data_IF_765684383270
#
_entry.id   IF_765684383270
#
_cell.length_a   1.000
_cell.length_b   1.000
_cell.length_c   1.000
_cell.angle_alpha   90.00
_cell.angle_beta   90.00
_cell.angle_gamma   90.00
#
_symmetry.space_group_name_H-M   'P 1'
#
loop_
_entity.id
_entity.type
_entity.pdbx_description
1 polymer ?
#
# COMPACT_ATOMS: atom_id res chain seq x y z
N UNK A 1 -2.27 -1.72 -30.62
CA UNK A 1 -4.10 -1.55 -30.12
C UNK A 1 -4.13 -2.76 -29.90
N UNK A 2 -5.89 -2.80 -29.63
CA UNK A 2 -5.86 -4.14 -28.86
C UNK A 2 -5.89 -5.60 -30.03
N UNK A 3 -6.29 -4.84 -31.31
CA UNK A 3 -5.72 -6.24 -32.44
C UNK A 3 -4.53 -6.42 -32.53
N UNK A 4 -3.47 -5.82 -32.72
CA UNK A 4 -2.28 -6.28 -32.06
C UNK A 4 -1.72 -7.09 -31.09
N UNK A 5 -2.14 -6.61 -30.16
CA UNK A 5 -2.30 -8.05 -28.90
C UNK A 5 -2.71 -9.17 -29.12
N UNK A 6 -4.03 -9.55 -29.95
CA UNK A 6 -4.58 -10.48 -30.50
C UNK A 6 -3.59 -11.53 -31.34
N UNK A 7 -2.69 -10.72 -32.14
CA UNK A 7 -1.83 -10.98 -33.15
C UNK A 7 -0.38 -11.70 -32.35
N UNK A 8 0.33 -10.80 -31.57
CA UNK A 8 1.40 -11.11 -30.66
C UNK A 8 1.65 -11.98 -29.21
N UNK A 9 0.27 -12.09 -29.21
CA UNK A 9 -0.16 -12.87 -27.69
C UNK A 9 0.49 -14.61 -27.75
N UNK A 10 1.48 -14.77 -26.96
CA UNK A 10 2.08 -16.04 -26.53
C UNK A 10 1.02 -16.87 -26.89
N UNK A 11 -0.59 -16.76 -26.16
CA UNK A 11 -1.22 -18.42 -25.92
C UNK A 11 -1.99 -18.35 -27.65
N UNK A 12 -1.51 -17.92 -28.88
CA UNK A 12 -3.03 -17.99 -29.80
C UNK A 12 -4.20 -17.76 -29.52
N UNK A 13 -4.60 -16.20 -28.91
CA UNK A 13 -5.40 -16.03 -28.84
C UNK A 13 -6.10 -15.92 -30.58
N UNK A 14 -7.81 -16.33 -30.36
CA UNK A 14 -8.29 -16.25 -31.85
C UNK A 14 -8.54 -14.57 -32.23
N UNK A 15 -8.19 -15.02 -33.66
CA UNK A 15 -8.34 -12.91 -34.37
C UNK A 15 -9.51 -12.82 -34.35
N UNK A 16 -10.67 -13.84 -34.17
CA UNK A 16 -11.96 -13.42 -34.29
C UNK A 16 -12.59 -12.85 -33.27
N UNK A 17 -12.13 -13.01 -32.06
CA UNK A 17 -11.96 -12.82 -30.57
C UNK A 17 -12.75 -11.06 -30.92
N UNK A 18 -13.73 -10.79 -30.23
CA UNK A 18 -14.90 -9.70 -29.95
C UNK A 18 -14.09 -8.48 -29.21
N UNK A 19 -14.09 -7.10 -30.10
CA UNK A 19 -12.87 -6.11 -29.06
C UNK A 19 -13.87 -5.19 -29.40
N UNK A 20 -13.91 -4.62 -27.60
CA UNK A 20 -15.03 -3.85 -27.49
C UNK A 20 -14.24 -2.52 -26.56
N UNK A 21 -14.67 -1.58 -27.14
CA UNK A 21 -14.59 -0.43 -26.60
C UNK A 21 -15.33 0.14 -25.35
N UNK A 22 -14.91 0.61 -24.52
CA UNK A 22 -15.81 1.23 -23.38
C UNK A 22 -15.09 2.70 -22.90
N UNK A 23 -16.27 3.61 -23.14
CA UNK A 23 -15.77 4.91 -22.38
C UNK A 23 -15.91 5.05 -21.07
N UNK A 24 -15.26 5.75 -20.42
CA UNK A 24 -14.93 5.99 -18.84
C UNK A 24 -16.67 6.64 -18.27
N UNK A 25 -16.82 6.10 -17.29
CA UNK A 25 -18.57 6.12 -17.24
C UNK A 25 -19.65 5.98 -17.50
N UNK A 26 -19.17 5.01 -18.80
CA UNK A 26 -20.04 4.30 -19.64
C UNK A 26 -20.16 2.88 -19.36
N UNK A 27 -19.47 2.42 -18.47
CA UNK A 27 -19.06 0.79 -18.14
C UNK A 27 -20.45 -0.36 -18.28
N UNK A 28 -20.62 -1.22 -19.20
CA UNK A 28 -21.98 -1.47 -18.72
C UNK A 28 -21.77 -2.85 -17.67
N UNK A 29 -23.62 -3.06 -17.39
CA UNK A 29 -22.66 -4.06 -16.10
C UNK A 29 -22.25 -5.72 -15.97
N UNK A 30 -21.84 -5.80 -17.31
CA UNK A 30 -21.27 -7.02 -17.61
C UNK A 30 -19.63 -6.15 -17.53
N UNK A 31 -19.69 -5.62 -17.20
CA UNK A 31 -17.76 -5.34 -17.10
C UNK A 31 -17.70 -4.75 -15.84
N UNK A 32 -18.76 -3.98 -15.03
CA UNK A 32 -18.45 -3.46 -13.76
C UNK A 32 -18.80 -4.82 -12.65
N UNK A 33 -19.48 -5.81 -12.95
CA UNK A 33 -20.27 -6.50 -12.30
C UNK A 33 -18.64 -7.41 -12.09
N UNK A 34 -17.70 -7.60 -12.95
CA UNK A 34 -16.38 -8.19 -12.40
C UNK A 34 -15.51 -7.73 -11.83
N UNK A 35 -16.02 -6.76 -11.02
CA UNK A 35 -15.54 -6.21 -9.67
C UNK A 35 -16.48 -5.61 -8.50
N UNK A 36 -15.86 -6.63 -7.45
CA UNK A 36 -17.02 -6.45 -6.13
C UNK A 36 -16.80 -5.02 -5.59
N UNK A 37 -16.00 -4.13 -5.73
CA UNK A 37 -15.72 -3.21 -5.54
C UNK A 37 -16.08 -1.89 -6.35
N UNK A 38 -16.17 -2.45 -7.88
CA UNK A 38 -16.78 -1.42 -8.75
C UNK A 38 -17.68 0.27 -7.88
N UNK A 39 -17.03 1.13 -7.63
CA UNK A 39 -17.66 2.40 -7.38
C UNK A 39 -17.53 3.20 -8.97
N UNK A 40 -18.78 3.73 -9.52
CA UNK A 40 -19.54 4.70 -10.24
C UNK A 40 -18.64 5.69 -10.32
N UNK A 41 -18.29 6.23 -8.94
CA UNK A 41 -18.04 7.75 -8.52
C UNK A 41 -16.18 7.93 -8.25
N UNK A 42 -15.25 6.75 -8.62
CA UNK A 42 -14.25 6.74 -7.98
C UNK A 42 -13.57 8.05 -8.34
N UNK A 43 -13.42 8.39 -9.91
CA UNK A 43 -13.23 9.85 -11.16
C UNK A 43 -13.72 11.02 -11.27
N UNK A 44 -14.90 11.02 -10.07
CA UNK A 44 -15.11 12.27 -10.19
C UNK A 44 -14.83 13.20 -9.51
N UNK A 45 -14.26 13.14 -8.59
CA UNK A 45 -13.10 13.56 -7.41
C UNK A 45 -11.95 13.78 -7.59
N UNK A 46 -11.45 13.34 -8.91
CA UNK A 46 -9.93 13.78 -9.30
C UNK A 46 -9.79 14.35 -10.33
N UNK A 47 -8.03 15.21 -10.01
CA UNK A 47 -8.14 15.86 -11.14
C UNK A 47 -7.82 15.48 -12.54
N UNK A 48 -8.58 16.30 -13.29
CA UNK A 48 -8.29 15.97 -14.64
C UNK A 48 -6.33 15.21 -14.95
N UNK A 49 -6.37 14.89 -16.32
CA UNK A 49 -5.47 14.21 -16.49
C UNK A 49 -4.01 15.59 -17.10
N UNK A 50 -5.03 16.45 -17.22
CA UNK A 50 -4.51 18.17 -17.84
C UNK A 50 -3.92 18.75 -16.80
N UNK A 51 -5.08 18.51 -15.83
CA UNK A 51 -4.44 19.33 -14.48
C UNK A 51 -3.38 19.38 -13.76
N UNK A 52 -3.18 17.51 -13.55
CA UNK A 52 -2.58 16.72 -13.26
C UNK A 52 -0.79 16.67 -14.08
N UNK A 53 -1.07 16.87 -15.40
CA UNK A 53 -0.14 17.16 -16.36
C UNK A 53 0.14 18.45 -16.08
N UNK A 54 -0.12 19.73 -15.66
CA UNK A 54 -0.13 21.47 -15.24
C UNK A 54 0.68 21.09 -14.14
N UNK A 55 0.48 20.32 -13.30
CA UNK A 55 1.08 20.47 -11.56
C UNK A 55 2.16 19.84 -11.47
N UNK A 56 2.04 18.74 -12.05
CA UNK A 56 3.55 17.49 -12.61
C UNK A 56 4.61 17.68 -13.42
N UNK A 57 4.34 18.93 -14.36
CA UNK A 57 4.87 19.28 -15.29
C UNK A 57 6.22 19.56 -15.19
N UNK A 58 6.75 20.19 -13.94
CA UNK A 58 7.84 20.72 -13.44
C UNK A 58 8.68 19.37 -13.51
N UNK A 59 9.25 18.45 -14.41
CA UNK A 59 10.54 17.48 -13.98
C UNK A 59 11.48 18.05 -13.40
N UNK A 60 12.03 18.87 -12.88
CA UNK A 60 12.76 19.28 -11.72
C UNK A 60 12.37 18.33 -10.68
N UNK A 61 11.29 18.46 -9.98
CA UNK A 61 10.95 18.12 -9.04
C UNK A 61 11.03 16.39 -8.92
N UNK A 62 11.15 15.47 -10.23
CA UNK A 62 11.03 14.43 -10.14
C UNK A 62 12.59 14.18 -10.04
N UNK A 63 13.10 14.66 -10.10
CA UNK A 63 14.69 14.37 -10.33
C UNK A 63 15.03 14.86 -8.66
N UNK A 64 14.98 15.63 -7.96
CA UNK A 64 14.76 15.48 -6.86
C UNK A 64 14.00 14.55 -5.77
N UNK A 65 13.26 13.87 -5.90
CA UNK A 65 12.49 12.61 -5.38
C UNK A 65 13.47 11.38 -5.17
N UNK A 66 14.01 11.41 -7.19
CA UNK A 66 14.90 10.04 -7.22
C UNK A 66 16.22 10.15 -6.88
N UNK A 67 16.47 11.60 -6.33
CA UNK A 67 17.94 11.19 -5.77
C UNK A 67 17.74 10.62 -4.39
N UNK A 68 16.14 11.54 -3.76
CA UNK A 68 16.01 10.88 -2.22
C UNK A 68 16.20 9.32 -2.25
N UNK A 69 15.26 8.79 -2.85
CA UNK A 69 14.63 7.47 -2.85
C UNK A 69 16.28 6.42 -3.70
N UNK A 70 17.14 6.88 -4.57
CA UNK A 70 18.49 5.71 -5.14
C UNK A 70 19.52 6.00 -3.75
N UNK A 71 19.26 6.94 -2.47
CA UNK A 71 19.99 6.30 -1.45
C UNK A 71 20.12 5.70 -0.49
N UNK A 72 18.53 5.36 -0.53
CA UNK A 72 18.05 3.90 0.20
C UNK A 72 17.79 3.37 -0.90
N UNK A 73 18.74 1.63 -0.81
CA UNK A 73 18.49 0.44 -2.16
C UNK A 73 17.41 0.00 -1.17
N UNK A 74 16.11 0.24 -1.29
CA UNK A 74 14.62 -0.94 -1.15
C UNK A 74 14.67 -1.70 -2.44
N UNK A 75 15.04 -2.87 -2.42
CA UNK A 75 14.87 -4.03 -3.63
C UNK A 75 13.22 -3.74 -3.47
N UNK A 76 12.47 -3.38 -4.47
CA UNK A 76 11.50 -3.18 -4.02
C UNK A 76 10.54 -5.27 -5.09
N UNK A 77 10.10 -5.96 -4.28
CA UNK A 77 9.84 -7.33 -4.13
C UNK A 77 8.47 -7.26 -4.20
N UNK A 78 7.97 -8.50 -4.95
CA UNK A 78 6.33 -8.32 -4.51
C UNK A 78 5.80 -9.07 -3.18
N UNK A 79 6.64 -8.75 -2.28
CA UNK A 79 5.77 -8.86 -0.62
C UNK A 79 6.15 -7.29 0.16
N UNK A 80 6.50 -5.94 -1.06
CA UNK A 80 6.69 -4.84 -0.12
C UNK A 80 5.56 -4.47 -0.51
N UNK A 81 4.71 -4.52 0.49
CA UNK A 81 3.63 -3.94 1.27
C UNK A 81 3.54 -1.82 1.04
N UNK A 82 3.15 -1.24 0.25
CA UNK A 82 3.11 0.00 0.13
C UNK A 82 2.53 0.42 2.01
N UNK A 83 2.77 0.54 3.01
CA UNK A 83 2.42 1.11 3.91
C UNK A 83 3.10 2.31 4.25
N UNK A 84 2.42 3.63 4.48
CA UNK A 84 3.20 4.71 4.76
C UNK A 84 4.23 4.59 5.81
N UNK A 85 5.35 4.92 5.39
CA UNK A 85 6.60 5.06 5.86
C UNK A 85 6.80 5.50 7.69
N UNK A 86 5.74 5.65 7.77
CA UNK A 86 5.61 6.37 8.83
C UNK A 86 4.11 6.28 9.72
N UNK A 87 3.93 4.82 9.85
CA UNK A 87 2.62 4.86 10.69
C UNK A 87 2.77 5.40 12.22
N UNK A 88 1.65 6.00 12.35
CA UNK A 88 0.94 7.12 13.54
C UNK A 88 1.37 6.51 14.80
N UNK A 89 2.65 7.20 15.67
CA UNK A 89 3.18 6.86 16.97
C UNK A 89 2.08 7.34 18.06
N UNK A 90 1.60 5.86 18.70
CA UNK A 90 1.21 6.61 19.94
C UNK A 90 1.52 6.15 21.12
N UNK A 91 1.39 6.97 22.13
CA UNK A 91 2.03 6.97 23.56
C UNK A 91 1.71 5.13 24.40
N UNK A 92 2.82 4.47 25.03
CA UNK A 92 2.59 3.46 25.27
C UNK A 92 1.27 3.13 26.13
N UNK A 93 0.84 4.14 26.52
CA UNK A 93 -0.32 3.74 27.89
C UNK A 93 -1.83 3.44 26.68
N UNK A 94 -1.82 3.59 25.58
CA UNK A 94 -3.25 3.92 24.91
C UNK A 94 -2.98 2.52 24.19
N UNK A 95 -1.85 2.04 23.74
CA UNK A 95 -1.44 0.83 22.83
C UNK A 95 -1.40 -0.35 24.19
N UNK A 96 -1.46 -0.17 24.87
CA UNK A 96 -0.95 -1.14 26.41
C UNK A 96 -2.24 -1.18 27.15
N UNK A 97 -3.06 -2.57 27.30
CA UNK A 97 -4.07 -2.42 28.05
C UNK A 97 -5.32 -1.66 27.95
N UNK A 98 -5.06 -1.34 26.79
CA UNK A 98 -6.33 -1.19 25.10
C UNK A 98 -6.91 -1.93 24.52
N UNK A 99 -8.62 -3.09 24.72
CA UNK A 99 -8.73 -3.53 24.01
C UNK A 99 -8.76 -3.32 22.62
N UNK A 100 -8.98 -4.24 21.75
CA UNK A 100 -8.90 -4.30 20.44
C UNK A 100 -9.97 -3.46 19.25
N UNK A 101 -11.06 -3.13 20.56
CA UNK A 101 -12.46 -2.13 20.52
C UNK A 101 -12.33 -1.01 20.32
N UNK A 102 -11.04 -0.32 21.61
CA UNK A 102 -10.57 0.27 21.93
C UNK A 102 -9.24 1.55 21.33
N UNK A 103 -8.97 0.74 20.20
CA UNK A 103 -7.42 0.98 19.78
C UNK A 103 -7.98 2.34 18.87
N UNK A 104 -6.75 3.25 18.47
CA UNK A 104 -6.89 4.38 18.14
C UNK A 104 -7.44 3.74 15.83
N UNK A 105 -8.14 4.51 15.50
CA UNK A 105 -8.43 3.84 14.05
C UNK A 105 -7.27 4.07 13.17
N UNK A 106 -6.99 2.95 12.68
CA UNK A 106 -5.59 2.20 12.21
C UNK A 106 -4.56 1.81 12.79
N UNK A 107 -4.66 1.29 14.10
CA UNK A 107 -4.15 0.82 14.84
C UNK A 107 -4.23 -0.83 14.68
N UNK A 108 -3.81 -1.89 14.10
CA UNK A 108 -3.90 -3.07 14.27
C UNK A 108 -3.48 -3.73 15.72
N UNK A 109 -4.25 -4.06 16.01
CA UNK A 109 -4.23 -5.04 17.12
C UNK A 109 -3.46 -6.18 17.57
N UNK A 110 -3.28 -6.62 16.47
CA UNK A 110 -1.84 -7.98 16.17
C UNK A 110 -0.76 -7.39 15.88
N UNK A 111 -0.42 -5.85 16.21
CA UNK A 111 1.09 -5.46 15.41
C UNK A 111 1.02 -3.57 16.14
N UNK A 112 -0.01 -3.93 17.17
CA UNK A 112 0.70 -2.38 18.85
C UNK A 112 1.65 -2.01 18.28
N UNK A 113 2.99 -2.90 18.66
CA UNK A 113 4.43 -2.86 18.77
C UNK A 113 4.58 -1.76 16.98
N UNK A 114 4.39 -2.18 15.81
CA UNK A 114 4.72 -1.06 15.02
C UNK A 114 4.32 0.44 15.48
N UNK A 115 3.57 0.76 16.21
CA UNK A 115 2.85 2.33 16.52
C UNK A 115 3.00 2.72 17.86
N UNK A 116 4.50 1.99 18.05
CA UNK A 116 5.12 2.64 19.20
C UNK A 116 6.35 3.15 18.86
N UNK A 117 6.60 4.66 19.68
CA UNK A 117 8.08 5.24 19.58
C UNK A 117 9.00 4.16 19.30
N UNK A 118 10.54 4.61 18.98
CA UNK A 118 11.27 3.75 18.71
C UNK A 118 11.77 3.46 20.75
N UNK A 119 11.57 4.74 21.20
CA UNK A 119 12.07 4.77 22.85
C UNK A 119 11.08 3.90 23.27
N UNK A 120 9.91 3.58 23.13
CA UNK A 120 8.68 3.20 24.09
C UNK A 120 9.24 1.67 23.71
N UNK A 121 9.19 1.29 22.51
CA UNK A 121 9.65 0.28 22.34
C UNK A 121 10.52 -0.61 23.05
N UNK A 122 11.48 0.19 22.83
CA UNK A 122 12.68 -0.31 24.00
C UNK A 122 12.34 -0.27 25.18
N UNK A 123 11.82 0.55 25.94
CA UNK A 123 11.36 0.96 27.18
C UNK A 123 10.25 -0.44 27.44
N UNK A 124 9.56 -1.07 26.28
CA UNK A 124 8.65 -1.89 26.78
C UNK A 124 9.92 -3.96 26.56
N UNK A 125 10.18 -3.56 25.16
CA UNK A 125 11.04 -4.80 24.74
C UNK A 125 12.38 -4.98 25.47
N UNK A 126 12.87 -3.68 25.77
CA UNK A 126 14.43 -3.98 26.34
C UNK A 126 15.24 -4.10 24.88
N UNK A 127 14.98 -3.96 24.21
CA UNK A 127 15.86 -3.99 22.86
C UNK A 127 15.47 -3.10 21.59
N UNK A 128 15.70 -2.60 20.58
CA UNK A 128 15.56 -1.99 19.94
C UNK A 128 14.77 -2.80 18.45
N UNK A 129 13.85 -1.70 17.77
CA UNK A 129 13.06 -2.34 17.17
C UNK A 129 13.74 -3.78 15.67
N UNK A 130 15.04 -2.70 15.26
CA UNK A 130 15.79 -3.52 14.61
C UNK A 130 16.25 -5.12 15.13
N UNK A 131 16.54 -4.82 16.51
CA UNK A 131 17.04 -6.40 17.05
C UNK A 131 15.77 -6.97 16.97
N UNK A 132 14.66 -6.83 17.37
CA UNK A 132 13.28 -7.34 17.61
C UNK A 132 13.29 -7.91 15.99
N UNK A 133 13.00 -7.03 14.96
CA UNK A 133 12.70 -7.72 13.47
C UNK A 133 13.43 -8.83 13.44
N UNK A 134 15.39 -8.61 13.20
CA UNK A 134 15.77 -9.93 13.59
C UNK A 134 15.83 -11.41 14.54
N UNK A 135 14.95 -11.67 15.19
CA UNK A 135 14.23 -12.31 16.10
C UNK A 135 13.25 -13.58 15.15
N UNK A 136 13.50 -14.39 15.61
CA UNK A 136 12.74 -15.89 14.96
C UNK A 136 11.07 -15.03 14.93
N UNK A 137 9.89 -15.40 14.62
CA UNK A 137 8.99 -15.25 14.44
C UNK A 137 8.31 -15.70 15.79
N UNK A 138 8.29 -17.09 16.01
CA UNK A 138 7.94 -17.50 17.57
C UNK A 138 8.78 -16.78 18.56
N UNK A 139 9.72 -16.24 18.77
CA UNK A 139 10.69 -15.25 19.94
C UNK A 139 9.43 -13.96 20.10
N UNK A 140 9.53 -13.39 18.68
CA UNK A 140 8.33 -11.94 18.46
C UNK A 140 6.91 -12.16 19.39
N UNK A 141 6.46 -12.93 18.93
CA UNK A 141 5.27 -13.56 19.35
C UNK A 141 5.43 -13.58 20.77
N UNK A 142 6.32 -13.98 21.31
CA UNK A 142 6.50 -15.17 23.15
C UNK A 142 6.55 -13.41 23.84
N UNK A 143 7.43 -12.45 22.96
CA UNK A 143 7.76 -11.36 23.62
C UNK A 143 6.41 -10.41 23.81
N UNK A 144 6.08 -10.46 22.84
CA UNK A 144 4.38 -9.76 22.64
C UNK A 144 3.53 -10.26 23.59
N UNK A 145 3.42 -11.34 23.68
CA UNK A 145 2.59 -11.85 24.68
C UNK A 145 3.12 -12.00 26.07
N UNK A 146 4.35 -11.77 26.37
CA UNK A 146 4.94 -11.11 27.98
C UNK A 146 4.68 -10.22 28.41
N UNK A 147 4.24 -9.11 27.35
CA UNK A 147 3.76 -7.70 28.02
C UNK A 147 2.48 -6.95 27.35
#
# INVERSE_FOLDING_TARGET
MAQEYLRSHPSGRDLDTPIIVVKQGHEPPTFTGWFLAWDPLNWDDKKSYEALRAELGDESSLGQLTSVLTSKQEVFTSTTTLLPDKLETFPLSVLVNTAADDLPRGVDPSRKECHLSDQDFQAVFGMKRSAFGNLPLWKQQKLKKDK
#
